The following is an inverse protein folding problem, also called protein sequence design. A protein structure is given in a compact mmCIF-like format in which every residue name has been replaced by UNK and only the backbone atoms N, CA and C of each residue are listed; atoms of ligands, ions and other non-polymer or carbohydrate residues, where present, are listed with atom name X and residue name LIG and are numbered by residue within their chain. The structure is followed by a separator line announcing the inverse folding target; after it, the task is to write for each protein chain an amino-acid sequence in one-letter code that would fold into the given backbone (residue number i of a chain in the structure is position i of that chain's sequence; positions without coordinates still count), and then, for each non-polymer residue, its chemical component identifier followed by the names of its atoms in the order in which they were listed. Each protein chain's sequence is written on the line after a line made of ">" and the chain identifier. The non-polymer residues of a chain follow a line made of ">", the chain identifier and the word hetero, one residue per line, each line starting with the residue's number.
data_IF_380231302278
#
_entry.id   IF_380231302278
#
_cell.length_a   1.000
_cell.length_b   1.000
_cell.length_c   1.000
_cell.angle_alpha   90.00
_cell.angle_beta   90.00
_cell.angle_gamma   90.00
#
_symmetry.space_group_name_H-M   'P 1'
#
loop_
_entity.id
_entity.type
_entity.pdbx_description
1 polymer ?
#
# COMPACT_ATOMS: atom_id res chain seq x y z
N UNK A 1 -39.24 -28.28 -21.29
CA UNK A 1 -38.72 -27.64 -20.32
C UNK A 1 -39.81 -27.36 -19.32
N UNK A 2 -40.32 -27.05 -18.20
CA UNK A 2 -41.33 -26.92 -17.36
C UNK A 2 -41.40 -25.54 -17.02
N UNK A 3 -42.39 -24.75 -16.82
CA UNK A 3 -42.51 -23.36 -16.37
C UNK A 3 -41.35 -22.79 -14.75
N UNK A 4 -41.38 -24.64 -14.22
CA UNK A 4 -40.67 -23.87 -13.14
C UNK A 4 -39.35 -24.25 -13.10
N UNK A 5 -38.67 -25.26 -14.25
CA UNK A 5 -37.08 -25.32 -14.89
C UNK A 5 -36.70 -24.21 -15.44
N UNK A 6 -37.75 -23.51 -16.03
CA UNK A 6 -37.06 -22.28 -16.86
C UNK A 6 -36.79 -21.10 -15.60
N UNK A 7 -38.02 -21.13 -14.41
CA UNK A 7 -37.62 -20.21 -13.00
C UNK A 7 -36.57 -20.47 -12.67
N UNK A 8 -36.06 -21.27 -12.55
CA UNK A 8 -34.94 -21.79 -11.72
C UNK A 8 -33.66 -21.39 -12.60
N UNK A 9 -34.06 -21.99 -13.91
CA UNK A 9 -32.65 -21.71 -14.23
C UNK A 9 -32.19 -19.82 -14.30
N UNK A 10 -32.75 -19.19 -14.52
CA UNK A 10 -32.67 -17.94 -14.92
C UNK A 10 -32.27 -17.42 -13.16
N UNK A 11 -33.48 -17.40 -12.12
CA UNK A 11 -32.41 -17.61 -10.76
C UNK A 11 -31.32 -17.99 -10.61
N UNK A 12 -31.06 -19.12 -11.09
CA UNK A 12 -29.06 -19.74 -10.98
C UNK A 12 -28.72 -18.58 -11.88
N UNK A 13 -28.50 -18.41 -12.84
CA UNK A 13 -27.97 -17.20 -13.82
C UNK A 13 -27.95 -15.80 -12.94
N UNK A 14 -28.93 -15.27 -12.15
CA UNK A 14 -28.88 -13.92 -11.45
C UNK A 14 -27.69 -14.25 -10.38
N UNK A 15 -28.14 -15.60 -10.15
CA UNK A 15 -27.10 -15.45 -8.70
C UNK A 15 -25.53 -15.23 -9.00
N UNK A 16 -25.58 -16.23 -10.24
CA UNK A 16 -23.64 -16.15 -10.72
C UNK A 16 -23.61 -14.86 -10.61
N UNK A 17 -24.77 -13.95 -11.90
CA UNK A 17 -24.08 -13.09 -12.02
C UNK A 17 -23.69 -11.96 -10.64
N UNK A 18 -24.31 -12.24 -9.45
CA UNK A 18 -23.91 -11.30 -7.90
C UNK A 18 -23.25 -11.96 -7.73
N UNK A 19 -22.84 -13.67 -7.50
CA UNK A 19 -21.63 -13.84 -7.61
C UNK A 19 -19.84 -13.15 -7.60
N UNK A 20 -20.30 -13.09 -8.92
CA UNK A 20 -19.08 -12.90 -9.62
C UNK A 20 -18.95 -11.31 -9.60
N UNK A 21 -20.65 -10.98 -9.66
CA UNK A 21 -20.26 -8.74 -9.65
C UNK A 21 -19.46 -8.65 -8.22
N UNK A 22 -20.15 -9.54 -6.80
CA UNK A 22 -19.97 -9.19 -5.66
C UNK A 22 -17.99 -9.26 -5.77
N UNK A 23 -17.22 -10.53 -6.57
CA UNK A 23 -16.05 -11.03 -6.91
C UNK A 23 -15.21 -10.12 -6.81
N UNK A 24 -16.05 -9.27 -7.84
CA UNK A 24 -14.88 -8.19 -8.64
C UNK A 24 -14.91 -6.99 -7.95
N UNK A 25 -15.83 -6.67 -7.39
CA UNK A 25 -16.09 -5.21 -6.47
C UNK A 25 -15.05 -5.74 -5.32
N UNK A 26 -15.23 -6.92 -4.89
CA UNK A 26 -14.11 -6.97 -3.52
C UNK A 26 -12.64 -7.35 -3.69
N UNK A 27 -12.40 -7.82 -5.13
CA UNK A 27 -11.08 -7.59 -5.89
C UNK A 27 -10.82 -6.34 -6.01
N UNK A 28 -11.38 -5.57 -6.32
CA UNK A 28 -11.17 -3.71 -6.56
C UNK A 28 -11.19 -3.02 -5.33
N UNK A 29 -11.97 -3.59 -4.20
CA UNK A 29 -11.69 -2.89 -2.75
C UNK A 29 -10.49 -2.90 -2.25
N UNK A 30 -10.17 -4.20 -2.34
CA UNK A 30 -8.63 -5.38 -1.48
C UNK A 30 -7.67 -4.12 -1.89
N UNK A 31 -8.02 -4.63 -4.01
CA UNK A 31 -6.40 -3.82 -4.79
C UNK A 31 -6.54 -2.87 -4.33
N UNK A 32 -7.40 -1.51 -4.21
CA UNK A 32 -7.29 -0.08 -3.84
C UNK A 32 -6.84 0.10 -2.79
N UNK A 33 -7.34 -0.75 -1.88
CA UNK A 33 -7.16 -0.46 -0.44
C UNK A 33 -5.35 -1.26 0.07
N UNK A 34 -5.07 -2.17 -0.58
CA UNK A 34 -3.65 -2.44 -0.27
C UNK A 34 -2.87 -1.46 -1.35
N UNK A 35 -3.34 -1.31 -2.59
CA UNK A 35 -2.24 -0.01 -3.75
C UNK A 35 -1.92 0.86 -2.13
N UNK A 36 -3.20 1.93 -2.16
CA UNK A 36 -3.49 2.96 -0.88
C UNK A 36 -2.38 2.87 0.18
N UNK A 37 -2.63 1.76 0.96
CA UNK A 37 -1.32 1.87 2.07
C UNK A 37 -0.55 1.17 1.62
N UNK A 38 0.25 0.59 0.44
CA UNK A 38 1.73 0.40 -0.21
C UNK A 38 2.30 1.56 -0.17
N UNK A 39 1.67 2.57 -1.27
CA UNK A 39 2.10 3.66 -1.89
C UNK A 39 1.88 5.22 -0.61
N UNK A 40 0.75 4.87 0.51
CA UNK A 40 1.38 5.63 1.89
C UNK A 40 2.26 5.48 2.51
N UNK A 41 2.87 3.99 2.31
CA UNK A 41 4.02 3.59 3.60
C UNK A 41 5.52 3.91 2.48
N UNK A 42 5.74 3.89 1.29
CA UNK A 42 6.46 4.04 0.57
C UNK A 42 6.82 5.53 0.49
N UNK A 43 5.99 6.31 0.31
CA UNK A 43 5.88 7.91 -0.16
C UNK A 43 6.47 8.26 1.61
N UNK A 44 5.88 7.92 2.89
CA UNK A 44 6.38 7.77 4.12
C UNK A 44 7.69 7.97 4.11
N UNK A 45 8.26 6.96 3.59
CA UNK A 45 9.96 6.31 3.87
C UNK A 45 10.20 6.96 3.35
N UNK A 46 10.21 6.93 1.51
CA UNK A 46 10.66 7.96 0.64
C UNK A 46 11.22 9.42 1.73
N UNK A 47 10.17 10.12 1.75
CA UNK A 47 9.93 11.40 2.28
C UNK A 47 10.61 11.46 3.78
N UNK A 48 11.09 10.74 3.89
CA UNK A 48 11.71 10.28 5.63
C UNK A 48 13.17 10.56 5.01
N UNK A 49 13.69 9.43 4.62
CA UNK A 49 14.81 9.15 4.19
C UNK A 49 15.40 10.67 3.14
N UNK A 50 14.37 11.33 2.49
CA UNK A 50 15.55 12.76 1.68
C UNK A 50 15.21 13.89 2.89
N UNK A 51 14.90 13.84 3.62
CA UNK A 51 14.92 14.63 4.66
C UNK A 51 16.15 14.39 5.74
N UNK A 52 16.18 13.32 6.15
CA UNK A 52 17.47 12.58 6.69
C UNK A 52 19.20 13.00 6.23
N UNK A 53 18.90 12.73 4.69
CA UNK A 53 19.98 13.00 3.94
C UNK A 53 20.14 14.72 4.15
N UNK A 54 19.23 15.01 3.68
CA UNK A 54 19.20 17.02 3.77
C UNK A 54 20.04 17.18 4.84
N UNK A 55 19.73 16.69 6.25
CA UNK A 55 19.93 16.87 7.17
C UNK A 55 21.81 16.81 7.38
N UNK A 56 21.82 15.39 7.18
CA UNK A 56 22.98 14.96 6.97
C UNK A 56 23.93 15.60 6.11
N UNK A 57 24.01 16.13 4.99
CA UNK A 57 24.13 16.71 4.50
C UNK A 57 25.17 18.51 5.33
N UNK A 58 24.05 19.01 6.22
CA UNK A 58 24.43 19.88 6.56
C UNK A 58 25.29 19.57 8.69
N UNK A 59 25.99 18.61 8.29
CA UNK A 59 27.17 17.59 9.22
C UNK A 59 25.79 17.61 10.57
N UNK A 60 25.43 17.32 10.54
CA UNK A 60 23.78 17.19 11.78
C UNK A 60 24.28 15.63 12.19
N UNK A 61 24.20 15.22 13.59
CA UNK A 61 24.38 14.48 14.48
C UNK A 61 23.26 13.11 13.73
N UNK A 62 23.66 11.92 13.54
CA UNK A 62 22.89 11.06 13.25
C UNK A 62 21.76 10.82 14.06
N UNK A 63 22.03 11.21 15.80
CA UNK A 63 21.12 10.74 16.76
C UNK A 63 19.69 11.93 16.69
N UNK A 64 20.72 13.31 16.63
CA UNK A 64 20.01 14.41 16.56
C UNK A 64 18.90 14.03 14.84
N UNK A 65 19.28 13.84 13.82
CA UNK A 65 18.45 13.20 12.41
C UNK A 65 17.78 12.25 12.94
N UNK A 66 18.13 11.48 13.80
CA UNK A 66 16.57 10.18 14.09
C UNK A 66 16.25 10.69 15.02
N UNK A 67 15.98 11.30 15.72
CA UNK A 67 15.06 12.42 16.75
C UNK A 67 14.30 12.52 15.72
N UNK A 68 14.73 13.98 15.12
CA UNK A 68 13.71 15.14 14.17
C UNK A 68 13.23 14.38 13.57
N UNK A 69 13.40 13.19 12.66
CA UNK A 69 12.71 12.61 11.79
C UNK A 69 11.88 11.29 11.93
N UNK A 70 12.24 11.02 13.33
CA UNK A 70 11.09 9.89 14.09
C UNK A 70 11.73 8.74 13.44
N UNK A 71 13.03 8.36 13.25
CA UNK A 71 13.23 7.06 12.89
C UNK A 71 14.67 6.74 13.76
N UNK A 72 15.08 5.51 13.63
CA UNK A 72 16.02 5.01 14.38
C UNK A 72 17.97 5.74 13.79
N UNK A 73 18.58 5.37 14.52
CA UNK A 73 19.90 5.54 13.88
C UNK A 73 20.89 4.58 12.99
N UNK A 74 19.92 3.57 13.01
CA UNK A 74 20.47 2.64 12.03
C UNK A 74 19.82 2.84 10.70
N UNK A 75 18.54 3.38 10.69
CA UNK A 75 18.25 3.47 9.67
C UNK A 75 18.60 4.78 8.68
N UNK A 76 18.95 5.99 9.47
CA UNK A 76 19.95 6.96 9.05
C UNK A 76 20.69 6.43 8.85
N UNK A 77 21.77 5.58 9.56
CA UNK A 77 22.94 5.22 8.26
C UNK A 77 22.45 4.80 7.30
N UNK A 78 22.16 3.77 7.33
CA UNK A 78 21.42 3.08 6.10
C UNK A 78 21.04 3.78 4.61
N UNK A 79 20.27 4.84 5.28
CA UNK A 79 20.04 5.85 4.29
C UNK A 79 20.87 6.55 3.57
N UNK A 80 22.05 6.83 4.55
CA UNK A 80 23.29 7.76 4.10
C UNK A 80 24.07 6.78 3.41
N UNK A 81 24.45 5.56 3.51
CA UNK A 81 25.03 4.28 3.06
C UNK A 81 24.40 3.87 1.85
N UNK A 82 23.52 3.71 1.22
CA UNK A 82 22.69 3.59 -0.09
C UNK A 82 22.59 4.76 -0.54
N UNK A 83 23.29 5.94 -0.48
CA UNK A 83 23.06 7.17 -0.88
C UNK A 83 24.07 7.44 -1.65
N UNK A 84 25.47 7.23 -1.57
CA UNK A 84 27.04 6.60 -1.52
C UNK A 84 27.32 5.80 -2.31
N UNK A 85 26.58 4.64 -3.15
CA UNK A 85 26.38 3.81 -3.79
C UNK A 85 26.13 4.22 -4.98
#
# INVERSE_FOLDING_TARGET
>A
MSDTDMVHYFQSLEKKEADELNRLYNAEDKGLAKGLAEGRAEGLAKGKAEVALRLAQRDLPIAEIADMVGITEAEVQQIIDNSTE
#
